data_IF_817859359618
#
_entry.id   IF_817859359618
#
_cell.length_a   1.000
_cell.length_b   1.000
_cell.length_c   1.000
_cell.angle_alpha   90.00
_cell.angle_beta   90.00
_cell.angle_gamma   90.00
#
_symmetry.space_group_name_H-M   'P 1'
#
loop_
_entity.id
_entity.type
_entity.pdbx_description
1 polymer ?
#
# COMPACT_ATOMS: atom_id res chain seq x y z
N UNK A 1 -24.80 7.02 14.28
CA UNK A 1 -23.99 8.84 13.68
C UNK A 1 -22.92 9.05 13.30
N UNK A 2 -22.15 9.38 14.58
CA UNK A 2 -21.03 9.33 15.20
C UNK A 2 -19.75 8.54 14.84
N UNK A 3 -19.77 7.21 15.40
CA UNK A 3 -19.40 6.01 14.72
C UNK A 3 -18.91 5.91 13.14
N UNK A 4 -20.37 5.79 12.07
CA UNK A 4 -20.05 6.27 11.01
C UNK A 4 -19.35 7.02 10.32
N UNK A 5 -19.00 8.71 11.01
CA UNK A 5 -18.10 9.32 10.06
C UNK A 5 -16.78 9.19 10.70
N UNK A 6 -16.96 8.45 12.12
CA UNK A 6 -15.17 8.53 12.48
C UNK A 6 -14.68 6.85 11.42
N UNK A 7 -15.98 6.38 11.28
CA UNK A 7 -14.99 4.43 10.45
C UNK A 7 -15.01 5.46 8.98
N UNK A 8 -15.88 6.21 8.46
CA UNK A 8 -15.36 6.94 7.02
C UNK A 8 -13.96 7.69 7.15
N UNK A 9 -14.08 8.32 8.52
CA UNK A 9 -12.84 9.12 8.34
C UNK A 9 -11.71 8.45 8.56
N UNK A 10 -11.48 7.22 9.46
CA UNK A 10 -10.69 6.39 9.64
C UNK A 10 -10.04 5.55 7.98
N UNK A 11 -11.28 4.94 7.36
CA UNK A 11 -10.86 4.46 6.53
C UNK A 11 -10.03 5.15 5.44
N UNK A 12 -10.65 6.54 5.36
CA UNK A 12 -10.13 7.79 4.25
C UNK A 12 -8.64 7.66 4.94
N UNK A 13 -8.17 7.80 6.51
CA UNK A 13 -6.71 8.40 6.71
C UNK A 13 -6.10 6.98 6.23
N UNK A 14 -6.22 5.92 6.61
CA UNK A 14 -5.72 4.94 6.13
C UNK A 14 -5.37 4.35 4.81
N UNK A 15 -6.56 5.00 3.79
CA UNK A 15 -5.96 4.81 2.42
C UNK A 15 -5.19 6.19 1.74
N UNK A 16 -5.20 7.36 2.49
CA UNK A 16 -4.35 8.41 2.28
C UNK A 16 -3.01 8.08 2.73
N UNK A 17 -2.70 7.21 4.01
CA UNK A 17 -1.55 6.86 4.64
C UNK A 17 -0.41 5.83 3.64
N UNK A 18 -0.85 5.00 2.90
CA UNK A 18 -0.03 4.19 2.24
C UNK A 18 -0.26 4.61 0.40
N UNK A 19 -1.17 5.78 0.25
CA UNK A 19 -1.68 5.59 -1.21
C UNK A 19 -0.53 6.74 -2.14
N UNK A 20 0.22 7.66 -0.77
CA UNK A 20 1.45 8.56 -1.75
C UNK A 20 2.63 7.84 -1.42
N UNK A 21 2.49 6.87 -0.21
CA UNK A 21 4.00 5.81 -0.36
C UNK A 21 3.80 4.76 -1.69
N UNK A 22 2.71 4.76 -2.30
CA UNK A 22 2.83 3.38 -3.04
C UNK A 22 3.53 4.32 -4.39
N UNK A 23 2.55 5.81 -4.60
CA UNK A 23 2.87 6.45 -5.81
C UNK A 23 4.40 7.13 -5.47
N UNK A 24 5.07 7.59 -4.62
CA UNK A 24 6.41 7.30 -4.33
C UNK A 24 7.41 6.57 -4.73
N UNK A 25 6.84 5.62 -4.53
CA UNK A 25 7.88 3.70 -4.88
C UNK A 25 8.08 4.05 -6.58
N UNK A 26 6.51 4.28 -7.28
CA UNK A 26 6.37 4.11 -8.87
C UNK A 26 7.02 5.19 -9.32
N UNK A 27 7.15 6.33 -8.73
CA UNK A 27 7.68 7.64 -9.53
C UNK A 27 8.96 7.55 -9.22
N UNK A 28 9.84 7.57 -8.71
CA UNK A 28 10.95 7.34 -7.94
C UNK A 28 12.29 6.25 -7.97
N UNK A 29 10.98 5.18 -8.63
CA UNK A 29 12.15 4.22 -8.29
C UNK A 29 12.85 3.37 -7.46
N UNK A 30 12.91 4.03 -6.72
CA UNK A 30 13.87 3.83 -5.52
C UNK A 30 13.36 3.04 -4.47
N UNK A 31 13.87 1.76 -4.17
CA UNK A 31 13.51 1.38 -2.97
C UNK A 31 14.43 0.98 -1.88
N UNK A 32 15.47 1.70 -2.31
CA UNK A 32 16.33 0.76 -1.16
C UNK A 32 16.50 1.60 0.43
N UNK A 33 15.86 2.96 0.11
CA UNK A 33 15.65 3.19 1.52
C UNK A 33 14.58 2.46 2.21
N UNK A 34 13.80 1.57 1.79
CA UNK A 34 12.13 1.08 2.53
C UNK A 34 13.27 -0.08 3.23
N UNK A 35 12.95 0.10 4.18
CA UNK A 35 12.95 -1.13 5.42
C UNK A 35 12.63 -2.10 4.65
N UNK A 36 13.02 -3.71 4.60
CA UNK A 36 12.45 -4.49 3.76
C UNK A 36 11.53 -5.01 5.16
N UNK A 37 12.31 -5.09 6.49
CA UNK A 37 11.32 -5.53 7.90
C UNK A 37 9.76 -4.76 7.86
N UNK A 38 10.12 -3.44 7.58
CA UNK A 38 8.55 -2.47 7.60
C UNK A 38 7.64 -3.35 6.84
N UNK A 39 7.78 -3.40 5.67
CA UNK A 39 6.75 -4.06 4.73
C UNK A 39 6.25 -5.30 5.46
N UNK A 40 7.45 -6.20 5.28
CA UNK A 40 6.99 -7.57 5.68
C UNK A 40 5.66 -7.49 7.13
N UNK A 41 6.65 -6.78 7.90
CA UNK A 41 5.39 -6.44 9.76
C UNK A 41 4.12 -5.82 9.18
N UNK A 42 3.91 -4.87 8.80
CA UNK A 42 2.58 -4.75 7.73
C UNK A 42 1.74 -5.41 7.16
N UNK A 43 2.83 -6.35 5.76
CA UNK A 43 1.38 -7.52 5.74
C UNK A 43 0.75 -8.61 6.94
N UNK A 44 1.77 -9.04 7.05
CA UNK A 44 1.26 -9.84 8.16
C UNK A 44 0.47 -9.09 9.29
N UNK A 45 0.48 -8.21 9.97
CA UNK A 45 -0.09 -7.72 10.53
C UNK A 45 -1.68 -6.61 10.03
N UNK A 46 -1.77 -6.52 8.71
CA UNK A 46 -3.04 -6.26 8.42
C UNK A 46 -3.54 -7.68 8.01
N UNK A 47 -3.01 -8.30 7.02
CA UNK A 47 -3.57 -10.02 7.39
C UNK A 47 -3.98 -10.49 8.80
N UNK A 48 -3.38 -10.31 9.54
CA UNK A 48 -3.90 -10.76 11.15
C UNK A 48 -5.16 -9.97 11.45
N UNK A 49 -5.15 -8.42 11.62
CA UNK A 49 -6.09 -8.00 11.77
C UNK A 49 -7.37 -8.47 10.94
N UNK A 50 -7.16 -8.69 9.59
CA UNK A 50 -8.80 -8.69 8.68
C UNK A 50 -9.17 -9.91 9.05
N UNK A 51 -8.29 -11.06 9.12
CA UNK A 51 -8.59 -12.00 10.12
C UNK A 51 -9.55 -12.06 10.89
N UNK A 52 -8.89 -11.23 12.22
CA UNK A 52 -9.62 -11.23 13.55
C UNK A 52 -11.03 -10.30 13.02
N UNK A 53 -10.98 -9.31 11.87
CA UNK A 53 -12.26 -8.35 11.67
C UNK A 53 -13.21 -9.49 10.66
N UNK A 54 -12.86 -10.56 10.42
CA UNK A 54 -13.99 -11.24 9.64
C UNK A 54 -14.53 -12.46 10.60
N UNK A 55 -13.52 -12.98 12.32
CA UNK A 55 -14.22 -13.50 12.54
C UNK A 55 -14.83 -13.05 13.94
N UNK A 56 -15.05 -11.28 14.61
CA UNK A 56 -15.80 -10.28 14.65
C UNK A 56 -16.97 -10.10 13.97
N UNK A 57 -17.45 -10.40 12.71
CA UNK A 57 -18.08 -9.62 11.86
C UNK A 57 -18.13 -7.77 11.67
N UNK A 58 -16.41 -7.42 11.82
CA UNK A 58 -16.32 -5.95 12.14
C UNK A 58 -16.10 -5.43 11.09
N UNK A 59 -16.83 -4.88 9.84
CA UNK A 59 -16.76 -4.13 8.43
C UNK A 59 -15.60 -3.16 8.85
N UNK A 60 -16.14 -2.09 10.01
CA UNK A 60 -14.92 -0.99 10.08
C UNK A 60 -13.89 -1.42 10.23
N UNK A 61 -13.46 -2.96 10.56
CA UNK A 61 -12.10 -3.06 10.75
C UNK A 61 -11.43 -4.08 9.15
N UNK A 62 -12.46 -4.94 9.27
CA UNK A 62 -11.81 -5.47 7.77
C UNK A 62 -11.60 -4.35 6.23
N UNK A 63 -12.58 -3.85 5.78
CA UNK A 63 -12.47 -2.80 5.06
C UNK A 63 -10.98 -2.28 4.92
N UNK A 64 -11.01 -1.59 5.98
CA UNK A 64 -9.44 -0.43 5.94
C UNK A 64 -8.08 -1.68 5.73
N UNK A 65 -8.35 -2.67 6.70
CA UNK A 65 -7.27 -3.43 6.66
C UNK A 65 -6.87 -4.25 5.44
N UNK A 66 -8.02 -4.76 4.43
CA UNK A 66 -7.54 -5.22 3.24
C UNK A 66 -7.24 -3.80 2.21
N UNK A 67 -7.37 -2.96 2.61
CA UNK A 67 -6.81 -1.75 1.52
C UNK A 67 -5.87 -1.46 1.98
N UNK A 68 -5.17 -1.16 3.11
CA UNK A 68 -3.73 -1.07 3.80
C UNK A 68 -2.86 -1.95 3.50
N UNK A 69 -3.50 -3.75 3.63
CA UNK A 69 -2.67 -4.70 2.95
C UNK A 69 -2.26 -4.70 1.73
N UNK A 70 -3.05 -4.36 0.59
CA UNK A 70 -3.06 -4.16 -0.64
C UNK A 70 -1.98 -3.08 -1.06
N UNK A 71 -1.57 -2.21 -0.55
CA UNK A 71 -0.92 -1.18 -0.85
C UNK A 71 0.73 -1.69 -0.47
N UNK A 72 0.25 -2.54 1.04
CA UNK A 72 1.27 -3.30 1.97
C UNK A 72 2.19 -4.01 1.06
N UNK A 73 1.86 -4.85 0.30
CA UNK A 73 1.84 -6.13 -0.63
C UNK A 73 2.52 -5.24 -1.89
N UNK A 74 1.97 -4.51 -2.72
CA UNK A 74 1.79 -3.82 -3.58
C UNK A 74 3.78 -2.92 -3.38
N UNK A 75 3.64 -2.68 -2.59
CA UNK A 75 5.17 -1.96 -2.08
C UNK A 75 6.43 -3.04 -1.95
N UNK A 76 5.85 -4.17 -0.89
CA UNK A 76 7.39 -5.19 -0.68
C UNK A 76 7.27 -5.61 -1.93
N UNK A 77 6.52 -5.92 -2.51
CA UNK A 77 6.74 -6.75 -4.28
C UNK A 77 7.57 -5.65 -5.15
N UNK A 78 7.40 -4.34 -4.94
CA UNK A 78 7.96 -3.77 -5.54
C UNK A 78 9.43 -3.58 -5.29
N UNK A 79 9.57 -3.37 -3.99
CA UNK A 79 10.90 -3.47 -2.94
C UNK A 79 11.82 -5.28 -3.57
N UNK A 80 10.82 -6.07 -3.62
CA UNK A 80 11.63 -7.23 -3.81
C UNK A 80 11.59 -7.45 -5.60
N UNK A 81 10.99 -6.94 -6.13
CA UNK A 81 11.22 -6.85 -7.59
C UNK A 81 12.42 -7.17 -7.74
N UNK A 82 13.20 -7.67 -9.01
CA UNK A 82 14.56 -7.39 -10.02
C UNK A 82 14.36 -6.02 -10.46
N UNK A 83 15.50 -4.58 -10.22
CA UNK A 83 15.50 -3.36 -11.13
C UNK A 83 14.75 -3.69 -12.50
N UNK A 84 15.02 -3.97 -13.47
CA UNK A 84 14.52 -4.38 -14.82
C UNK A 84 12.93 -4.53 -14.61
N UNK A 85 12.31 -5.63 -14.07
CA UNK A 85 10.82 -5.41 -13.66
C UNK A 85 9.88 -4.51 -13.37
N UNK A 86 10.82 -3.78 -12.41
CA UNK A 86 10.78 -2.59 -11.34
C UNK A 86 9.85 -1.75 -11.90
N UNK A 87 11.31 -0.88 -13.20
CA UNK A 87 11.12 0.21 -14.17
C UNK A 87 10.13 -0.30 -14.98
N UNK A 88 9.70 -1.53 -15.37
CA UNK A 88 8.47 -2.16 -16.63
C UNK A 88 7.24 -1.36 -16.17
N UNK A 89 7.33 -1.89 -14.59
CA UNK A 89 5.58 -1.56 -14.09
C UNK A 89 5.93 -0.18 -13.60
N UNK A 90 6.70 0.57 -13.64
CA UNK A 90 6.45 2.15 -13.28
C UNK A 90 6.48 3.04 -14.09
N UNK A 91 7.33 2.14 -15.35
CA UNK A 91 7.11 3.00 -16.82
C UNK A 91 5.42 2.82 -17.05
N UNK A 92 4.67 1.55 -17.00
CA UNK A 92 3.14 1.36 -17.05
C UNK A 92 2.26 1.95 -16.24
N UNK A 93 2.85 2.45 -15.35
CA UNK A 93 1.57 3.24 -13.99
C UNK A 93 2.65 4.92 -13.96
N UNK A 94 3.54 5.14 -14.89
CA UNK A 94 3.37 6.15 -14.93
C UNK A 94 4.43 6.78 -16.40
N UNK A 95 4.00 6.61 -17.38
CA UNK A 95 4.90 6.63 -18.47
C UNK A 95 5.23 8.55 -18.73
N UNK A 96 4.66 9.18 -17.95
CA UNK A 96 5.05 10.43 -18.24
C UNK A 96 6.42 10.65 -17.75
N UNK A 97 6.93 10.08 -17.06
CA UNK A 97 8.42 10.04 -16.54
C UNK A 97 9.60 9.92 -17.08
N UNK A 98 9.20 8.83 -18.31
CA UNK A 98 10.07 8.41 -19.46
C UNK A 98 10.32 9.94 -20.54
N UNK A 99 9.16 10.55 -21.18
CA UNK A 99 8.61 11.54 -21.97
C UNK A 99 10.08 13.24 -21.09
N UNK A 100 10.28 12.37 -20.05
CA UNK A 100 10.91 13.86 -19.51
C UNK A 100 12.33 13.66 -19.10
N UNK A 101 12.89 12.15 -19.63
CA UNK A 101 14.32 11.99 -19.54
C UNK A 101 15.06 12.12 -21.13
N UNK A 102 14.27 12.30 -21.74
CA UNK A 102 14.93 12.46 -23.63
C UNK A 102 14.76 13.83 -23.56
#
# INVERSE_FOLDING_TARGET
MIASIIGAAAATASVVSFAPQAWKVIRTRKTDELALGTWILNVVGFTLWTVFGIQRGLWAIIVPNIICLAFSIFILVMKLLPRPTRHKVADALDPAVDSRRV
#
